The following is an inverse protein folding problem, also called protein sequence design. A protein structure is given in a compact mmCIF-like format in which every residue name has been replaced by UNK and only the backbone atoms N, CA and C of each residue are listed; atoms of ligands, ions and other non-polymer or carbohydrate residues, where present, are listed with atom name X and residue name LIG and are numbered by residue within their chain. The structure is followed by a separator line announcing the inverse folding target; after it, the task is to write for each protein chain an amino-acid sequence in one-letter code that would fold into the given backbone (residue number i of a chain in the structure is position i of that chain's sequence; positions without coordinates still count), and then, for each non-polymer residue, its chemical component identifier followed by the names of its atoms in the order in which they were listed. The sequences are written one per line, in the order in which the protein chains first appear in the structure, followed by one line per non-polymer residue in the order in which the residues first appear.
data_IF_645031284550
#
_entry.id   IF_645031284550
#
_cell.length_a   1.000
_cell.length_b   1.000
_cell.length_c   1.000
_cell.angle_alpha   90.00
_cell.angle_beta   90.00
_cell.angle_gamma   90.00
#
_symmetry.space_group_name_H-M   'P 1'
#
loop_
_entity.id
_entity.type
_entity.pdbx_description
1 polymer ?
#
# COMPACT_ATOMS: atom_id res chain seq x y z
N UNK A 1 -39.79 -74.74 11.89
CA UNK A 1 -38.50 -74.60 12.70
C UNK A 1 -37.25 -73.73 11.81
N UNK A 2 -36.47 -73.13 11.72
CA UNK A 2 -35.27 -72.46 11.62
C UNK A 2 -35.04 -72.79 9.97
N UNK A 3 -34.30 -71.77 8.82
CA UNK A 3 -33.20 -71.09 9.20
C UNK A 3 -33.51 -70.11 8.05
N UNK A 4 -33.61 -69.00 7.98
CA UNK A 4 -32.33 -67.95 7.46
C UNK A 4 -31.54 -67.90 6.53
N UNK A 5 -32.04 -66.71 5.71
CA UNK A 5 -31.04 -65.58 5.23
C UNK A 5 -30.57 -66.48 3.78
N UNK A 6 -30.16 -65.38 2.54
CA UNK A 6 -29.96 -63.56 2.24
C UNK A 6 -29.69 -63.55 0.72
N UNK A 7 -30.34 -62.75 0.25
CA UNK A 7 -29.81 -62.89 -1.37
C UNK A 7 -28.49 -61.86 -1.43
N UNK A 8 -27.55 -62.37 -2.65
CA UNK A 8 -26.71 -61.81 -3.21
C UNK A 8 -26.87 -61.33 -4.13
N UNK A 9 -27.31 -60.02 -4.06
CA UNK A 9 -26.90 -58.75 -4.58
C UNK A 9 -25.42 -58.79 -5.35
N UNK A 10 -25.37 -58.28 -6.91
CA UNK A 10 -24.22 -58.61 -7.43
C UNK A 10 -23.68 -56.76 -7.56
N UNK A 11 -22.40 -57.29 -7.27
CA UNK A 11 -21.39 -56.16 -7.69
C UNK A 11 -21.05 -55.63 -9.19
N UNK A 12 -21.89 -53.86 -9.40
CA UNK A 12 -21.47 -53.10 -10.24
C UNK A 12 -20.30 -52.50 -9.89
N UNK A 13 -19.12 -52.72 -10.79
CA UNK A 13 -17.83 -51.53 -10.35
C UNK A 13 -18.44 -50.53 -11.74
N UNK A 14 -18.72 -49.30 -11.35
CA UNK A 14 -18.12 -48.37 -11.88
C UNK A 14 -16.91 -48.08 -11.36
N UNK A 15 -15.77 -47.68 -12.90
CA UNK A 15 -14.77 -46.86 -13.26
C UNK A 15 -14.97 -45.32 -13.13
N UNK A 16 -15.26 -44.45 -12.00
CA UNK A 16 -15.43 -43.43 -11.93
C UNK A 16 -14.08 -42.76 -11.97
N UNK A 17 -13.43 -42.21 -12.65
CA UNK A 17 -12.14 -41.27 -13.06
C UNK A 17 -11.73 -40.34 -12.03
N UNK A 18 -10.96 -40.40 -10.76
CA UNK A 18 -10.33 -39.61 -10.02
C UNK A 18 -9.64 -38.25 -10.86
N UNK A 19 -10.97 -37.45 -11.12
CA UNK A 19 -10.28 -35.94 -11.34
C UNK A 19 -9.40 -35.43 -10.43
N UNK A 20 -8.05 -35.32 -10.38
CA UNK A 20 -7.51 -34.35 -9.98
C UNK A 20 -7.85 -32.76 -9.89
N UNK A 21 -8.86 -32.86 -9.14
CA UNK A 21 -9.05 -31.25 -9.07
C UNK A 21 -7.19 -30.25 -8.55
N UNK A 22 -6.83 -29.68 -9.45
CA UNK A 22 -5.95 -28.68 -9.07
C UNK A 22 -6.19 -27.56 -7.67
N UNK A 23 -6.44 -28.11 -6.60
CA UNK A 23 -6.49 -26.95 -5.28
C UNK A 23 -5.56 -25.96 -5.71
N UNK A 24 -5.91 -24.35 -6.25
CA UNK A 24 -5.18 -23.66 -6.54
C UNK A 24 -5.54 -22.68 -4.86
N UNK A 25 -4.13 -23.04 -4.28
CA UNK A 25 -3.81 -22.50 -2.87
C UNK A 25 -3.73 -21.20 -2.93
N UNK A 26 -5.05 -20.07 -2.60
CA UNK A 26 -5.04 -18.79 -2.65
C UNK A 26 -4.23 -18.95 -1.36
N UNK A 27 -2.97 -18.23 -1.08
CA UNK A 27 -2.44 -17.91 0.15
C UNK A 27 -3.20 -17.03 1.04
N UNK A 28 -4.11 -17.25 1.80
CA UNK A 28 -4.49 -16.11 2.62
C UNK A 28 -3.61 -15.59 3.60
N UNK A 29 -3.64 -14.36 3.58
CA UNK A 29 -2.74 -13.48 4.64
C UNK A 29 -2.25 -13.81 5.88
N UNK A 30 -1.52 -13.91 6.43
CA UNK A 30 -1.64 -14.31 7.52
C UNK A 30 -2.08 -12.42 8.34
N UNK A 31 -2.67 -13.09 9.62
CA UNK A 31 -2.76 -11.50 10.68
C UNK A 31 -1.91 -11.65 11.79
N UNK A 32 -1.20 -11.07 11.94
CA UNK A 32 -0.61 -11.36 13.44
C UNK A 32 1.17 -12.30 12.91
N UNK A 33 1.80 -12.14 11.71
CA UNK A 33 2.88 -11.94 11.61
C UNK A 33 3.96 -11.43 12.75
N UNK A 34 4.92 -11.92 12.65
CA UNK A 34 6.82 -11.59 13.52
C UNK A 34 7.03 -10.09 13.42
N UNK A 35 7.15 -8.95 13.84
CA UNK A 35 7.56 -7.74 14.04
C UNK A 35 9.16 -8.13 13.56
N UNK A 36 9.17 -7.15 12.50
CA UNK A 36 10.80 -7.02 12.25
C UNK A 36 11.50 -8.14 11.12
N UNK A 37 10.62 -8.59 10.60
CA UNK A 37 11.11 -9.63 9.30
C UNK A 37 9.88 -9.55 8.07
N UNK A 38 10.73 -8.72 7.39
CA UNK A 38 10.41 -8.27 5.84
C UNK A 38 11.59 -8.03 5.28
N UNK A 39 11.34 -7.68 3.94
CA UNK A 39 12.76 -7.55 3.09
C UNK A 39 13.08 -6.28 2.59
N UNK A 40 11.95 -5.23 2.65
CA UNK A 40 11.92 -3.93 1.55
C UNK A 40 11.09 -3.10 2.54
N UNK A 41 11.06 -1.71 2.52
CA UNK A 41 9.78 -0.87 2.60
C UNK A 41 9.17 -0.23 1.17
N UNK A 42 8.31 -0.45 1.23
CA UNK A 42 7.21 0.64 0.06
C UNK A 42 6.73 1.98 0.64
N UNK A 43 7.24 2.96 0.85
CA UNK A 43 7.00 4.80 0.57
C UNK A 43 6.07 4.93 0.18
N UNK A 44 4.56 5.25 0.26
CA UNK A 44 3.34 5.33 -0.16
C UNK A 44 3.11 7.24 -0.01
N UNK A 45 3.54 7.40 -1.61
CA UNK A 45 3.31 9.01 -1.53
C UNK A 45 1.26 9.46 -2.03
N UNK A 46 0.33 9.70 -1.14
CA UNK A 46 -1.04 9.93 -2.00
C UNK A 46 -0.64 11.49 -2.81
N UNK A 47 -1.41 11.47 -3.58
CA UNK A 47 -2.38 12.56 -4.18
C UNK A 47 -3.13 13.30 -3.48
N UNK A 48 -3.12 14.03 -2.35
CA UNK A 48 -4.19 14.46 -1.66
C UNK A 48 -5.42 14.69 -2.08
N UNK A 49 -5.23 15.71 -3.38
CA UNK A 49 -7.03 16.05 -4.13
C UNK A 49 -6.92 14.98 -4.87
N UNK A 50 -6.77 14.33 -5.59
CA UNK A 50 -7.41 12.99 -5.79
C UNK A 50 -8.00 12.25 -4.75
N UNK A 51 -7.18 11.68 -3.60
CA UNK A 51 -7.75 11.12 -2.52
C UNK A 51 -9.23 11.90 -1.69
N UNK A 52 -9.07 13.31 -1.90
CA UNK A 52 -10.16 14.13 -1.20
C UNK A 52 -11.05 14.10 -1.91
N UNK A 53 -11.07 14.28 -3.56
CA UNK A 53 -12.19 13.92 -4.41
C UNK A 53 -12.88 12.64 -4.53
N UNK A 54 -12.17 11.50 -4.25
CA UNK A 54 -12.39 9.95 -4.35
C UNK A 54 -13.51 9.76 -3.10
N UNK A 55 -12.78 10.23 -1.92
CA UNK A 55 -13.02 9.61 0.11
C UNK A 55 -13.35 10.84 0.73
N UNK A 56 -12.42 11.49 0.57
CA UNK A 56 -11.88 12.71 1.53
C UNK A 56 -12.84 13.50 2.09
N UNK A 57 -13.90 14.29 0.99
CA UNK A 57 -14.65 14.93 1.19
C UNK A 57 -16.18 14.03 1.82
N UNK A 58 -16.36 12.74 1.03
CA UNK A 58 -17.36 12.54 1.57
C UNK A 58 -17.44 11.69 3.47
N UNK A 59 -16.01 11.76 3.76
CA UNK A 59 -15.26 11.43 5.20
C UNK A 59 -15.52 12.79 5.81
N UNK A 60 -15.23 14.27 5.20
CA UNK A 60 -15.45 15.45 5.80
C UNK A 60 -13.99 15.50 6.30
N UNK A 61 -12.86 15.29 5.70
CA UNK A 61 -11.36 15.17 6.60
C UNK A 61 -10.84 16.26 6.60
N UNK A 62 -9.94 16.64 7.82
CA UNK A 62 -9.37 17.65 8.15
C UNK A 62 -8.71 17.90 6.69
N UNK A 63 -7.72 17.09 6.52
CA UNK A 63 -6.62 16.79 5.11
C UNK A 63 -7.60 17.76 4.10
N UNK A 64 -8.94 17.28 4.13
CA UNK A 64 -9.55 18.42 2.59
C UNK A 64 -10.23 19.90 2.75
N UNK A 65 -8.92 20.44 3.68
CA UNK A 65 -9.59 21.70 3.95
C UNK A 65 -8.77 22.35 2.94
N UNK A 66 -9.02 23.28 2.09
CA UNK A 66 -8.35 24.06 1.19
C UNK A 66 -6.88 25.08 2.00
N UNK A 67 -7.30 25.36 3.24
CA UNK A 67 -6.03 26.10 3.91
C UNK A 67 -4.82 25.34 4.27
N UNK A 68 -4.89 23.81 4.04
CA UNK A 68 -3.71 23.16 4.28
C UNK A 68 -2.94 22.84 2.91
N UNK A 69 -3.61 23.32 2.20
CA UNK A 69 -2.33 23.01 0.58
C UNK A 69 -1.84 21.51 0.26
N UNK A 70 -2.54 20.69 0.88
CA UNK A 70 -1.97 19.40 0.51
C UNK A 70 -1.99 19.08 -0.62
N UNK A 71 -0.22 18.89 -1.05
CA UNK A 71 0.00 17.75 -2.56
C UNK A 71 0.09 16.41 -2.26
N UNK A 72 1.39 15.96 -2.85
CA UNK A 72 1.92 14.65 -2.23
C UNK A 72 2.06 14.67 -0.48
N UNK A 73 1.35 13.58 0.07
CA UNK A 73 1.53 13.25 1.70
C UNK A 73 1.53 11.88 1.48
N UNK A 74 2.64 11.61 2.63
CA UNK A 74 2.69 10.20 2.98
C UNK A 74 1.51 9.33 3.34
N UNK A 75 1.18 8.48 2.65
CA UNK A 75 0.36 7.62 3.08
C UNK A 75 1.09 6.60 3.95
N UNK A 76 2.19 5.93 3.80
CA UNK A 76 2.66 5.51 4.62
C UNK A 76 3.88 4.93 4.50
N UNK A 77 4.61 4.17 5.20
CA UNK A 77 5.83 3.10 4.65
C UNK A 77 5.79 2.13 5.37
N UNK A 78 6.01 0.73 4.65
CA UNK A 78 5.08 -0.49 4.63
C UNK A 78 6.31 -1.30 4.41
N UNK A 79 6.70 -2.39 5.46
CA UNK A 79 7.22 -3.14 5.53
C UNK A 79 6.74 -4.10 4.43
N UNK A 80 7.72 -5.03 4.09
CA UNK A 80 7.30 -5.62 2.40
C UNK A 80 7.93 -6.82 2.17
N UNK A 81 7.25 -8.19 1.93
CA UNK A 81 8.27 -9.45 1.06
C UNK A 81 8.32 -8.92 0.16
N UNK A 82 9.72 -9.29 -0.36
CA UNK A 82 9.16 -9.97 -2.20
C UNK A 82 7.93 -10.15 -2.70
N UNK A 83 7.06 -10.77 -2.06
CA UNK A 83 5.91 -11.43 -2.74
C UNK A 83 4.81 -11.43 -1.16
N UNK A 84 3.96 -10.35 -1.32
CA UNK A 84 3.20 -9.85 -0.20
C UNK A 84 3.47 -9.09 0.73
N UNK A 85 3.09 -8.77 1.91
CA UNK A 85 3.55 -8.21 2.66
C UNK A 85 2.87 -8.74 4.12
N UNK A 86 3.83 -8.04 5.53
CA UNK A 86 3.01 -8.89 6.89
C UNK A 86 1.87 -7.54 7.35
N UNK A 87 1.22 -8.07 8.23
CA UNK A 87 -0.22 -6.75 8.93
C UNK A 87 -0.42 -6.90 9.52
N UNK A 88 -0.09 -6.13 10.85
CA UNK A 88 -0.71 -6.17 12.06
C UNK A 88 -0.10 -6.90 13.05
N UNK A 89 1.20 -6.75 12.86
CA UNK A 89 1.98 -8.01 13.46
C UNK A 89 1.87 -7.70 14.85
N UNK A 90 2.06 -8.76 15.97
CA UNK A 90 2.63 -8.80 17.08
C UNK A 90 3.93 -7.88 17.71
N UNK A 91 3.70 -7.30 18.15
CA UNK A 91 4.78 -6.38 19.06
C UNK A 91 4.61 -5.90 20.28
N UNK A 92 5.59 -6.22 21.29
CA UNK A 92 5.52 -5.37 22.43
C UNK A 92 5.42 -4.42 22.78
N UNK A 93 5.97 -3.41 21.67
CA UNK A 93 6.00 -2.05 21.73
C UNK A 93 4.75 -1.44 21.95
N UNK A 94 4.58 -0.65 22.57
CA UNK A 94 3.54 0.24 23.19
C UNK A 94 2.84 1.19 22.07
N UNK A 95 1.69 1.26 22.02
CA UNK A 95 1.20 2.18 21.01
C UNK A 95 1.68 3.71 20.61
N UNK A 96 1.69 4.02 19.69
CA UNK A 96 2.01 5.69 19.91
C UNK A 96 0.98 6.55 20.68
N UNK A 97 1.66 7.73 21.41
CA UNK A 97 0.56 8.86 22.02
C UNK A 97 0.51 9.39 21.06
N UNK A 98 -0.46 10.45 21.45
CA UNK A 98 -1.73 10.88 20.85
C UNK A 98 -0.90 12.33 19.83
N UNK A 99 0.19 12.60 20.59
CA UNK A 99 1.05 13.62 20.56
C UNK A 99 2.05 12.87 19.01
N UNK A 100 2.52 12.16 19.31
CA UNK A 100 3.21 11.45 18.05
C UNK A 100 2.26 11.41 16.81
N UNK A 101 1.34 10.72 17.31
CA UNK A 101 0.23 10.96 15.32
C UNK A 101 0.20 11.90 15.30
N UNK A 102 -0.19 13.04 15.96
CA UNK A 102 -0.67 14.52 16.08
C UNK A 102 0.96 14.98 15.04
N UNK A 103 2.37 14.77 15.98
CA UNK A 103 3.18 15.46 15.64
C UNK A 103 3.71 14.90 13.57
N UNK A 104 2.68 14.15 12.93
CA UNK A 104 2.74 13.59 11.59
C UNK A 104 1.87 13.65 10.62
N UNK A 105 0.22 15.06 11.47
CA UNK A 105 -0.63 15.32 10.53
C UNK A 105 -0.20 16.01 9.27
N UNK A 106 1.27 16.72 9.53
CA UNK A 106 1.50 17.39 8.32
C UNK A 106 2.02 17.36 7.07
N UNK A 107 2.75 16.03 7.30
CA UNK A 107 2.97 15.30 5.69
C UNK A 107 2.18 13.91 6.03
N UNK A 108 1.20 13.52 7.25
CA UNK A 108 0.31 12.23 6.57
C UNK A 108 -1.27 12.80 6.52
N UNK A 109 -1.44 14.02 6.64
CA UNK A 109 -2.81 14.77 6.32
C UNK A 109 -3.43 15.03 7.98
N UNK A 110 -3.43 13.84 8.47
CA UNK A 110 -4.15 13.58 9.60
C UNK A 110 -3.99 12.51 10.92
N UNK A 111 -4.26 13.11 11.98
CA UNK A 111 -3.24 11.75 13.26
C UNK A 111 -4.05 10.44 13.55
N UNK A 112 -5.39 10.22 12.49
CA UNK A 112 -5.75 9.25 12.78
C UNK A 112 -5.40 8.45 11.28
N UNK A 113 -4.62 8.66 10.30
CA UNK A 113 -3.81 8.11 9.25
C UNK A 113 -3.06 7.77 10.02
N UNK A 114 -2.13 8.57 10.85
CA UNK A 114 -0.72 8.29 11.62
C UNK A 114 -0.75 6.91 12.29
N UNK A 115 -1.99 7.12 13.11
CA UNK A 115 -2.21 6.16 13.72
C UNK A 115 -2.82 4.84 13.30
N UNK A 116 -3.57 4.75 12.21
CA UNK A 116 -4.15 3.51 11.44
C UNK A 116 -2.51 2.99 10.71
N UNK A 117 -1.33 3.61 10.12
CA UNK A 117 -0.86 3.60 9.84
C UNK A 117 0.52 2.63 10.64
N UNK A 118 0.43 2.96 11.67
CA UNK A 118 1.24 2.72 12.43
C UNK A 118 0.51 1.18 12.97
N UNK A 119 -0.44 1.30 13.08
CA UNK A 119 -1.18 0.03 13.94
C UNK A 119 -0.69 -1.39 12.72
N UNK A 120 -1.42 -0.89 11.22
CA UNK A 120 -0.92 -2.14 10.52
C UNK A 120 0.26 -2.34 10.08
N UNK A 121 0.74 -1.34 9.73
CA UNK A 121 2.19 -1.32 8.95
C UNK A 121 3.79 -1.09 9.94
N UNK A 122 3.45 -0.21 10.95
CA UNK A 122 4.62 0.12 11.99
C UNK A 122 4.85 -0.74 12.63
N UNK A 123 3.55 -1.66 13.35
CA UNK A 123 3.97 -2.72 14.02
C UNK A 123 5.37 -3.79 13.41
N UNK A 124 4.91 -4.01 12.00
CA UNK A 124 5.71 -5.12 11.32
C UNK A 124 7.26 -4.74 11.19
N UNK A 125 7.29 -3.38 11.23
CA UNK A 125 8.86 -2.96 11.52
C UNK A 125 9.79 -3.58 12.43
N UNK A 126 9.01 -3.57 13.85
CA UNK A 126 10.10 -4.10 14.60
C UNK A 126 10.64 -2.94 15.18
N UNK A 127 9.90 -1.31 15.12
CA UNK A 127 10.48 -0.21 15.74
C UNK A 127 9.67 0.11 16.56
N UNK A 128 10.05 1.03 17.67
CA UNK A 128 9.22 1.85 18.24
C UNK A 128 8.62 2.98 17.65
N UNK A 129 7.19 2.69 18.11
CA UNK A 129 6.54 4.24 17.48
C UNK A 129 7.37 5.62 16.85
N UNK A 130 7.98 6.08 17.65
CA UNK A 130 8.72 6.88 17.75
C UNK A 130 10.19 6.50 16.34
N UNK A 131 10.54 5.55 16.72
CA UNK A 131 11.62 5.44 15.48
C UNK A 131 10.89 5.34 14.02
N UNK A 132 9.84 4.24 13.95
CA UNK A 132 8.85 4.28 12.76
C UNK A 132 8.38 5.41 12.82
N UNK A 133 8.12 6.30 12.77
CA UNK A 133 7.46 8.29 12.39
C UNK A 133 8.91 8.37 12.30
N UNK A 134 9.61 8.44 12.68
CA UNK A 134 10.78 9.17 12.56
C UNK A 134 11.43 8.80 10.97
N UNK A 135 11.48 7.56 10.69
CA UNK A 135 11.69 7.08 9.79
C UNK A 135 11.10 6.93 8.70
N UNK A 136 9.94 6.96 8.59
CA UNK A 136 8.69 7.46 7.84
C UNK A 136 9.43 8.98 7.49
N UNK A 137 9.31 9.91 8.11
CA UNK A 137 9.52 11.16 7.84
C UNK A 137 10.47 11.57 7.16
N UNK A 138 11.64 10.89 7.54
CA UNK A 138 13.20 10.76 6.84
C UNK A 138 12.68 10.24 5.37
N UNK A 139 12.32 8.92 5.27
CA UNK A 139 12.02 8.61 3.92
C UNK A 139 11.14 9.44 2.83
N UNK A 140 10.06 9.99 3.45
CA UNK A 140 9.44 11.35 3.05
C UNK A 140 10.11 12.25 2.23
N UNK A 141 11.14 12.77 3.79
CA UNK A 141 12.09 13.87 2.94
C UNK A 141 13.00 13.89 2.23
N UNK A 142 13.68 12.59 2.05
CA UNK A 142 14.18 11.87 1.25
C UNK A 142 14.00 11.67 -0.49
N UNK A 143 12.38 12.01 -0.57
CA UNK A 143 12.30 11.61 -2.22
C UNK A 143 11.56 13.17 -2.14
N UNK A 144 12.14 13.64 -3.43
CA UNK A 144 11.74 15.13 -4.00
C UNK A 144 10.61 14.83 -4.84
N UNK A 145 9.55 15.81 -4.66
CA UNK A 145 7.96 15.77 -5.17
C UNK A 145 7.93 17.09 -6.61
N UNK A 146 7.89 16.31 -7.69
CA UNK A 146 7.54 17.10 -8.83
C UNK A 146 6.59 18.59 -8.67
N UNK A 147 7.53 19.71 -8.78
CA UNK A 147 7.08 20.87 -8.06
C UNK A 147 5.72 21.48 -9.54
N UNK A 148 6.21 20.67 -10.19
CA UNK A 148 5.14 21.04 -11.50
C UNK A 148 3.80 21.22 -11.48
N UNK A 149 3.58 20.02 -10.68
CA UNK A 149 1.45 19.04 -10.43
C UNK A 149 1.38 20.50 -8.98
N UNK A 150 2.13 21.35 -8.65
CA UNK A 150 1.59 21.87 -7.98
C UNK A 150 1.09 23.48 -8.44
N UNK A 151 1.56 23.73 -9.52
CA UNK A 151 1.06 24.96 -10.21
C UNK A 151 -0.30 24.48 -11.14
N UNK A 152 -1.42 23.46 -11.13
CA UNK A 152 -2.01 22.80 -12.05
C UNK A 152 -3.52 23.65 -11.30
N UNK A 153 -4.16 24.61 -12.28
CA UNK A 153 -4.96 25.44 -11.63
C UNK A 153 -6.63 24.83 -12.09
N UNK A 154 -6.64 23.67 -12.37
CA UNK A 154 -7.66 22.94 -12.87
C UNK A 154 -7.81 21.72 -12.94
N UNK A 155 -8.74 20.57 -12.64
CA UNK A 155 -8.45 19.34 -13.65
C UNK A 155 -7.75 19.03 -14.61
N UNK A 156 -7.05 18.11 -14.92
CA UNK A 156 -6.30 17.69 -15.87
C UNK A 156 -6.46 16.03 -16.10
N UNK A 157 -6.26 15.51 -17.63
CA UNK A 157 -6.15 14.34 -17.56
C UNK A 157 -4.79 14.07 -18.44
N UNK A 158 -4.02 13.03 -17.68
CA UNK A 158 -2.35 13.00 -18.41
C UNK A 158 -2.46 11.36 -18.41
N UNK A 159 -0.95 10.99 -19.04
CA UNK A 159 -0.73 9.55 -18.62
C UNK A 159 -0.17 9.24 -17.28
N UNK A 160 -0.21 8.04 -16.86
CA UNK A 160 0.26 7.78 -15.66
C UNK A 160 2.09 7.90 -15.91
N UNK A 161 2.54 7.12 -16.54
CA UNK A 161 3.81 7.54 -16.80
C UNK A 161 4.78 9.19 -17.19
N UNK A 162 3.80 9.91 -17.55
CA UNK A 162 3.96 11.65 -17.07
C UNK A 162 4.06 11.92 -15.94
N UNK A 163 3.58 11.05 -14.85
CA UNK A 163 3.78 11.50 -13.64
C UNK A 163 5.28 10.56 -12.77
N UNK A 164 5.11 9.31 -13.23
CA UNK A 164 6.55 8.57 -13.44
C UNK A 164 7.55 9.34 -13.75
N UNK A 165 7.61 9.98 -14.82
CA UNK A 165 8.93 10.60 -15.45
C UNK A 165 9.09 11.83 -15.13
N UNK A 166 8.18 12.34 -14.12
CA UNK A 166 8.26 13.79 -13.36
C UNK A 166 8.93 13.13 -12.00
N UNK A 167 8.61 12.15 -11.33
CA UNK A 167 9.60 11.76 -10.29
C UNK A 167 10.85 11.48 -10.90
N UNK A 168 10.99 10.46 -11.38
CA UNK A 168 12.21 10.35 -11.54
C UNK A 168 13.37 11.59 -12.13
N UNK A 169 12.45 12.42 -13.17
CA UNK A 169 13.32 13.93 -13.45
C UNK A 169 14.07 14.54 -12.37
N UNK A 170 13.65 14.67 -11.29
CA UNK A 170 13.60 15.39 -9.69
C UNK A 170 14.64 14.28 -8.80
N UNK A 171 14.52 13.55 -8.76
CA UNK A 171 14.89 11.69 -8.30
C UNK A 171 16.22 11.18 -8.88
N UNK A 172 17.34 11.78 -9.33
CA UNK A 172 18.22 10.79 -10.20
C UNK A 172 18.93 9.59 -9.34
N UNK A 173 18.68 9.25 -8.15
CA UNK A 173 18.82 8.18 -7.25
C UNK A 173 17.80 6.84 -8.04
N UNK A 174 16.40 7.30 -8.16
CA UNK A 174 15.31 6.41 -8.78
C UNK A 174 15.60 6.07 -10.05
N UNK A 175 15.07 4.76 -10.13
CA UNK A 175 15.06 4.09 -11.65
C UNK A 175 13.51 3.99 -11.92
N UNK A 176 13.16 3.32 -12.63
CA UNK A 176 12.08 3.34 -13.12
C UNK A 176 11.29 1.52 -13.05
N UNK A 177 12.53 0.81 -12.33
CA UNK A 177 12.35 -0.45 -11.45
C UNK A 177 11.87 0.01 -9.62
N UNK A 178 12.22 0.59 -9.60
CA UNK A 178 12.25 1.43 -8.23
C UNK A 178 11.13 2.53 -7.78
N UNK A 179 10.39 2.82 -8.52
CA UNK A 179 9.47 3.56 -8.87
C UNK A 179 7.99 3.10 -9.25
N UNK A 180 6.53 3.20 -8.57
CA UNK A 180 5.59 2.77 -9.37
C UNK A 180 4.12 3.72 -9.07
N UNK A 181 3.69 3.67 -10.78
CA UNK A 181 2.93 4.62 -10.10
C UNK A 181 1.37 4.58 -10.11
N UNK A 182 0.40 4.23 -9.19
CA UNK A 182 -0.78 3.45 -9.02
C UNK A 182 -2.10 4.27 -9.78
N UNK A 183 -3.52 3.76 -9.82
CA UNK A 183 -4.64 4.49 -10.20
C UNK A 183 -5.57 4.06 -9.42
N UNK A 184 -6.81 4.36 -9.11
CA UNK A 184 -8.05 3.90 -8.39
C UNK A 184 -8.90 5.10 -9.35
N UNK A 185 -10.05 4.81 -9.59
CA UNK A 185 -11.53 4.90 -10.11
C UNK A 185 -10.94 6.01 -11.50
N UNK A 186 -10.22 5.92 -12.07
CA UNK A 186 -9.66 6.55 -12.79
C UNK A 186 -8.38 7.90 -12.55
N UNK A 187 -8.03 7.98 -11.10
CA UNK A 187 -7.10 8.99 -11.18
C UNK A 187 -6.02 8.24 -10.35
N UNK A 188 -5.10 9.03 -11.13
CA UNK A 188 -3.60 8.77 -10.19
C UNK A 188 -3.90 8.85 -8.58
N UNK A 189 -3.28 7.51 -8.14
CA UNK A 189 -3.82 7.24 -6.38
C UNK A 189 -2.31 7.43 -5.57
N UNK A 190 -1.54 6.98 -6.14
CA UNK A 190 -0.05 7.17 -5.32
C UNK A 190 1.29 7.01 -6.11
N UNK A 191 2.34 7.66 -5.71
CA UNK A 191 3.28 7.13 -6.17
C UNK A 191 4.27 6.31 -5.13
N UNK A 192 4.34 5.22 -5.16
CA UNK A 192 5.20 4.55 -4.58
C UNK A 192 6.39 4.25 -4.76
N UNK A 193 7.93 4.44 -3.83
CA UNK A 193 9.09 4.01 -4.36
C UNK A 193 9.25 3.02 -3.13
N UNK A 194 10.13 1.93 -3.51
CA UNK A 194 10.72 0.86 -3.03
C UNK A 194 12.00 1.27 -2.39
N UNK A 195 12.33 0.73 -1.01
CA UNK A 195 13.34 1.68 -0.41
C UNK A 195 14.07 0.71 0.87
N UNK A 196 15.16 0.05 0.84
CA UNK A 196 16.11 -1.01 1.41
C UNK A 196 15.45 -0.74 2.94
N UNK A 197 15.83 -1.07 4.01
CA UNK A 197 15.89 -0.76 5.08
C UNK A 197 16.53 0.03 5.78
N UNK A 198 17.07 0.50 5.08
CA UNK A 198 18.39 2.10 5.13
C UNK A 198 18.00 3.23 4.41
N UNK A 199 16.82 2.97 3.59
CA UNK A 199 16.58 4.05 2.86
C UNK A 199 17.02 4.38 1.67
N UNK A 200 17.47 2.88 1.10
CA UNK A 200 18.33 3.11 -0.48
C UNK A 200 17.07 2.60 -1.04
N UNK A 201 17.46 3.42 -2.56
CA UNK A 201 16.28 2.94 -3.64
C UNK A 201 16.27 0.79 -4.34
N UNK A 202 15.45 0.27 -3.48
CA UNK A 202 15.42 -0.86 -4.27
C UNK A 202 15.07 -1.42 -5.62
N UNK A 203 15.15 -2.26 -6.60
CA UNK A 203 13.85 -2.78 -7.19
C UNK A 203 12.58 -3.20 -6.31
N UNK A 204 11.45 -3.05 -6.81
CA UNK A 204 10.35 -3.25 -6.50
C UNK A 204 9.80 -4.49 -6.33
N UNK A 205 8.87 -5.14 -5.36
CA UNK A 205 8.41 -6.36 -5.84
C UNK A 205 7.01 -6.99 -6.57
N UNK A 206 7.27 -7.80 -7.34
CA UNK A 206 6.17 -8.26 -8.36
C UNK A 206 4.61 -7.40 -7.88
N UNK A 207 4.53 -7.67 -6.83
CA UNK A 207 2.86 -7.26 -6.18
C UNK A 207 3.20 -5.94 -5.92
N UNK A 208 4.31 -5.47 -6.39
CA UNK A 208 3.91 -3.62 -5.69
C UNK A 208 4.15 -3.16 -7.01
N UNK A 209 4.94 -3.43 -8.04
CA UNK A 209 5.11 -2.98 -9.83
C UNK A 209 3.56 -3.36 -10.24
N UNK A 210 2.70 -2.72 -9.91
CA UNK A 210 1.18 -2.82 -11.06
C UNK A 210 0.94 -1.42 -11.07
N UNK A 211 1.68 -1.16 -12.26
CA UNK A 211 1.71 -0.05 -12.75
C UNK A 211 0.58 0.89 -13.59
N UNK A 212 -0.16 1.72 -13.31
CA UNK A 212 -1.06 2.39 -14.15
C UNK A 212 -0.73 2.51 -15.03
N UNK A 213 -1.29 1.92 -16.19
CA UNK A 213 -1.43 2.21 -17.44
C UNK A 213 -1.98 2.88 -18.62
N UNK A 214 -3.07 3.94 -17.71
CA UNK A 214 -3.87 4.71 -17.80
C UNK A 214 -3.04 5.92 -19.03
N UNK A 215 -3.80 6.36 -20.06
CA UNK A 215 -3.00 7.74 -20.73
C UNK A 215 -3.98 8.49 -20.49
N UNK A 216 -4.99 8.41 -19.57
CA UNK A 216 -5.87 9.39 -19.66
C UNK A 216 -6.39 9.28 -17.72
N UNK A 217 -5.58 9.63 -16.86
CA UNK A 217 -5.57 9.29 -15.24
C UNK A 217 -6.07 10.83 -14.88
N UNK A 218 -7.14 11.43 -14.23
CA UNK A 218 -7.49 12.12 -13.50
C UNK A 218 -6.47 12.45 -12.63
N UNK A 219 -6.29 13.91 -13.02
CA UNK A 219 -5.41 14.67 -11.68
C UNK A 219 -5.71 16.12 -11.17
N UNK A 220 -6.19 16.15 -10.41
CA UNK A 220 -7.00 17.22 -9.46
C UNK A 220 -6.14 18.51 -9.22
N UNK A 221 -6.23 19.66 -9.46
CA UNK A 221 -5.20 20.92 -8.98
C UNK A 221 -5.26 20.80 -6.95
N UNK A 222 -4.32 21.19 -6.90
CA UNK A 222 -4.39 21.84 -5.47
C UNK A 222 -5.79 22.47 -4.86
N UNK A 223 -6.30 22.35 -3.32
CA UNK A 223 -7.28 22.70 -3.21
C UNK A 223 -7.03 24.39 -2.77
#
# INVERSE_FOLDING_TARGET
MRRIKQALMALVIATGGIGLGTLTATTAQGEGEIAGQFDYYVLSLSWSPNWCALEGDAKRSEQCNPRVDHGWTLHGLWPQFHRGWPSYCRTSEAPPSRQQTRAMADIMGTQGLAWHQWKKHGTCSGLSPRDYFTLSRRAYEQINRPAAFRKLQQQVTLPASLVEQAFLQVNPDLRPDTLTITCRDGHIQEARVCLSRDLTPVPCGRDVIKDCTRKNAIFEPIR
#
